data_IF_187451734583
#
_entry.id   IF_187451734583
#
_cell.length_a   1.000
_cell.length_b   1.000
_cell.length_c   1.000
_cell.angle_alpha   90.00
_cell.angle_beta   90.00
_cell.angle_gamma   90.00
#
_symmetry.space_group_name_H-M   'P 1'
#
loop_
_entity.id
_entity.type
_entity.pdbx_description
1 polymer ?
#
# COMPACT_ATOMS: atom_id res chain seq x y z
N UNK A 1 77.95 -71.85 -27.03
CA UNK A 1 79.33 -71.10 -26.58
C UNK A 1 78.30 -69.85 -25.95
N UNK A 2 79.06 -69.22 -24.67
CA UNK A 2 78.79 -68.05 -24.20
C UNK A 2 77.65 -67.47 -23.88
N UNK A 3 77.62 -67.50 -22.39
CA UNK A 3 76.99 -66.77 -21.19
C UNK A 3 76.90 -65.52 -21.58
N UNK A 4 75.76 -64.59 -20.87
CA UNK A 4 76.05 -63.85 -19.71
C UNK A 4 74.80 -63.17 -19.26
N UNK A 5 74.52 -63.35 -17.83
CA UNK A 5 73.95 -62.29 -16.85
C UNK A 5 73.38 -61.66 -16.93
N UNK A 6 72.33 -61.13 -15.84
CA UNK A 6 71.82 -60.22 -14.85
C UNK A 6 70.78 -59.24 -15.49
N UNK A 7 69.66 -58.30 -15.05
CA UNK A 7 69.29 -58.09 -13.14
C UNK A 7 68.22 -57.57 -13.51
N UNK A 8 67.73 -57.41 -11.98
CA UNK A 8 66.50 -57.01 -11.85
C UNK A 8 65.75 -55.36 -12.40
N UNK A 9 64.60 -55.06 -12.44
CA UNK A 9 64.02 -53.48 -12.22
C UNK A 9 62.23 -53.74 -12.09
N UNK A 10 62.49 -53.39 -11.11
CA UNK A 10 60.77 -53.49 -10.60
C UNK A 10 60.42 -52.29 -10.45
N UNK A 11 59.05 -52.49 -11.65
CA UNK A 11 58.00 -51.50 -10.84
C UNK A 11 56.49 -51.29 -11.41
N UNK A 12 55.63 -51.88 -10.54
CA UNK A 12 53.92 -51.26 -10.60
C UNK A 12 53.41 -51.58 -11.20
N UNK A 13 52.50 -52.28 -12.05
CA UNK A 13 51.57 -52.28 -12.67
C UNK A 13 50.18 -51.52 -11.79
N UNK A 14 49.66 -50.12 -12.20
CA UNK A 14 48.69 -49.34 -11.43
C UNK A 14 47.73 -49.62 -12.10
N UNK A 15 46.75 -49.91 -11.63
CA UNK A 15 45.14 -50.51 -11.80
C UNK A 15 44.68 -48.89 -12.08
N UNK A 16 44.35 -48.79 -13.43
CA UNK A 16 43.13 -47.45 -13.80
C UNK A 16 41.60 -47.75 -13.35
N UNK A 17 41.32 -48.01 -11.92
CA UNK A 17 39.59 -47.92 -12.26
C UNK A 17 39.06 -46.41 -12.65
N UNK A 18 38.78 -45.94 -14.30
CA UNK A 18 37.90 -44.71 -14.16
C UNK A 18 36.45 -44.56 -13.13
N UNK A 19 36.37 -44.73 -12.30
CA UNK A 19 35.53 -43.84 -10.94
C UNK A 19 34.57 -42.86 -12.53
N UNK A 20 33.43 -42.97 -12.96
CA UNK A 20 32.68 -41.95 -13.69
C UNK A 20 31.94 -41.27 -12.28
N UNK A 21 32.26 -40.52 -11.78
CA UNK A 21 31.69 -39.63 -10.71
C UNK A 21 30.65 -38.53 -11.26
N UNK A 22 29.19 -38.78 -11.45
CA UNK A 22 28.83 -37.89 -12.16
C UNK A 22 28.37 -36.64 -11.14
N UNK A 23 29.12 -35.90 -11.55
CA UNK A 23 29.10 -34.28 -11.28
C UNK A 23 28.06 -33.94 -11.38
N UNK A 24 27.01 -33.87 -9.68
CA UNK A 24 26.07 -32.83 -10.11
C UNK A 24 26.62 -31.61 -9.46
N UNK A 25 26.45 -30.55 -10.76
CA UNK A 25 26.86 -29.31 -10.46
C UNK A 25 26.10 -28.82 -9.49
N UNK A 26 26.27 -28.55 -8.88
CA UNK A 26 25.94 -27.61 -7.65
C UNK A 26 25.64 -26.24 -8.70
N UNK A 27 24.37 -25.90 -8.56
CA UNK A 27 24.60 -24.37 -9.66
C UNK A 27 24.76 -23.24 -8.07
N UNK A 28 25.33 -22.44 -8.58
CA UNK A 28 25.52 -21.29 -8.01
C UNK A 28 24.11 -21.20 -7.58
N UNK A 29 23.58 -21.30 -6.09
CA UNK A 29 22.01 -20.56 -5.36
C UNK A 29 21.96 -18.89 -6.15
N UNK A 30 21.71 -18.79 -7.58
CA UNK A 30 21.27 -17.20 -8.12
C UNK A 30 20.52 -16.79 -6.68
N UNK A 31 21.25 -15.77 -6.13
CA UNK A 31 20.66 -14.60 -5.55
C UNK A 31 19.42 -14.40 -5.79
N UNK A 32 18.75 -14.63 -5.26
CA UNK A 32 17.34 -14.68 -5.30
C UNK A 32 16.79 -13.15 -5.67
N UNK A 33 16.66 -12.80 -6.84
CA UNK A 33 15.86 -11.41 -7.57
C UNK A 33 15.38 -10.54 -5.89
N UNK A 34 15.79 -9.19 -5.90
CA UNK A 34 14.78 -8.40 -4.88
C UNK A 34 13.38 -7.94 -4.99
N UNK A 35 12.63 -8.00 -4.23
CA UNK A 35 11.36 -7.90 -4.43
C UNK A 35 11.26 -6.29 -4.76
N UNK A 36 11.92 -5.79 -4.65
CA UNK A 36 11.64 -3.91 -4.67
C UNK A 36 11.95 -3.54 -6.51
N UNK A 37 12.77 -4.60 -6.83
CA UNK A 37 13.89 -4.62 -7.89
C UNK A 37 12.67 -4.72 -9.01
N UNK A 38 12.25 -6.12 -8.62
CA UNK A 38 11.17 -6.48 -9.77
C UNK A 38 9.75 -5.73 -9.46
N UNK A 39 8.85 -4.75 -8.40
CA UNK A 39 8.02 -4.32 -8.10
C UNK A 39 8.50 -2.79 -9.02
N UNK A 40 9.69 -2.43 -8.68
CA UNK A 40 9.71 -0.92 -9.08
C UNK A 40 10.36 -0.82 -10.73
N UNK A 41 10.51 -2.33 -11.61
CA UNK A 41 10.84 -1.83 -12.75
C UNK A 41 9.11 -2.18 -13.28
N UNK A 42 8.05 -2.39 -12.54
CA UNK A 42 6.87 -2.15 -13.27
C UNK A 42 5.91 -1.36 -13.61
N UNK A 43 5.56 -0.72 -14.73
CA UNK A 43 5.16 0.48 -15.26
C UNK A 43 3.40 0.76 -15.04
N UNK A 44 2.60 -0.31 -14.93
CA UNK A 44 1.26 -0.54 -14.98
C UNK A 44 0.98 -0.97 -14.02
N UNK A 45 -0.38 -1.08 -14.17
CA UNK A 45 -1.18 -1.92 -12.81
C UNK A 45 -1.57 -3.06 -13.35
N UNK A 46 -2.11 -3.67 -12.83
CA UNK A 46 -2.60 -5.32 -13.27
C UNK A 46 -4.11 -4.94 -13.87
N UNK A 47 -4.22 -5.62 -15.29
CA UNK A 47 -5.80 -5.41 -15.45
C UNK A 47 -6.52 -6.47 -15.16
N UNK A 48 -6.75 -6.31 -13.74
CA UNK A 48 -7.32 -7.90 -12.68
C UNK A 48 -8.50 -6.73 -11.75
N UNK A 49 -9.17 -7.64 -10.91
CA UNK A 49 -10.06 -7.11 -9.96
C UNK A 49 -8.97 -6.34 -8.83
N UNK A 50 -9.34 -5.49 -8.32
CA UNK A 50 -8.57 -4.74 -7.40
C UNK A 50 -8.51 -5.80 -5.86
N UNK A 51 -7.30 -6.23 -5.33
CA UNK A 51 -7.07 -6.63 -4.46
C UNK A 51 -5.47 -6.50 -3.90
N UNK A 52 -5.93 -6.46 -2.34
CA UNK A 52 -4.61 -6.19 -1.64
C UNK A 52 -3.91 -7.45 -0.67
N UNK A 53 -2.93 -7.74 -1.03
CA UNK A 53 -2.05 -8.74 -0.28
C UNK A 53 -1.17 -8.32 0.39
N UNK A 54 -1.45 -9.20 1.69
CA UNK A 54 -0.48 -9.18 3.32
C UNK A 54 -0.98 -8.30 3.84
N UNK A 55 0.59 -7.60 4.61
CA UNK A 55 0.55 -6.37 5.45
C UNK A 55 0.74 -5.22 4.42
N UNK A 56 0.79 -3.97 5.06
CA UNK A 56 1.13 -3.14 4.86
C UNK A 56 2.99 -2.77 4.27
N UNK A 57 3.69 -3.08 5.23
CA UNK A 57 5.07 -3.34 5.03
C UNK A 57 5.60 -4.54 4.15
N UNK A 58 4.74 -5.36 3.85
CA UNK A 58 4.90 -6.65 3.44
C UNK A 58 3.59 -7.20 2.89
N UNK A 59 4.03 -7.14 1.50
CA UNK A 59 1.85 -7.29 0.40
C UNK A 59 3.13 -6.71 -0.96
N UNK A 60 1.81 -6.92 -1.75
CA UNK A 60 1.34 -6.14 -3.25
C UNK A 60 0.06 -6.24 -2.95
N UNK A 61 -0.30 -5.68 -4.47
CA UNK A 61 -1.94 -5.04 -5.20
C UNK A 61 -1.62 -5.42 -6.30
N UNK A 62 -3.20 -5.73 -6.91
CA UNK A 62 -3.44 -6.25 -8.08
C UNK A 62 -4.75 -5.35 -8.11
N UNK A 63 -5.26 -5.03 -9.49
CA UNK A 63 -6.13 -4.28 -9.99
C UNK A 63 -6.33 -2.93 -9.67
N UNK A 64 -4.89 -2.21 -9.45
CA UNK A 64 -4.67 -0.62 -8.73
C UNK A 64 -5.32 0.02 -9.60
N UNK A 65 -5.41 1.40 -9.64
CA UNK A 65 -5.82 2.73 -10.52
C UNK A 65 -4.87 3.95 -10.49
N UNK A 66 -4.36 4.87 -11.18
CA UNK A 66 -3.96 5.65 -10.65
C UNK A 66 -5.12 6.92 -10.25
N UNK A 67 -4.64 7.73 -9.37
CA UNK A 67 -5.10 9.27 -9.21
C UNK A 67 -5.20 9.90 -10.78
N UNK A 68 -5.80 10.99 -11.02
CA UNK A 68 -5.65 12.02 -12.27
C UNK A 68 -4.32 12.50 -11.52
N UNK A 69 -3.72 12.64 -12.47
CA UNK A 69 -2.14 13.84 -12.17
C UNK A 69 -2.69 15.01 -11.67
N UNK A 70 -3.90 16.23 -12.01
CA UNK A 70 -4.54 16.86 -11.81
C UNK A 70 -5.86 16.63 -11.29
N UNK A 71 -6.28 17.27 -10.48
CA UNK A 71 -7.68 17.38 -10.22
C UNK A 71 -8.14 18.28 -9.57
N UNK A 72 -9.66 18.63 -9.59
CA UNK A 72 -10.00 20.23 -9.40
C UNK A 72 -9.38 21.10 -8.17
N UNK A 73 -9.09 20.07 -7.08
CA UNK A 73 -8.59 20.18 -5.60
C UNK A 73 -7.47 20.02 -5.20
N UNK A 74 -6.74 19.11 -6.36
CA UNK A 74 -5.29 18.11 -5.98
C UNK A 74 -4.49 18.52 -6.78
N UNK A 75 -3.29 18.57 -7.31
CA UNK A 75 -1.87 17.75 -7.88
C UNK A 75 -1.18 16.74 -7.24
N UNK A 76 -0.82 16.02 -7.96
CA UNK A 76 0.09 14.87 -7.60
C UNK A 76 1.86 15.68 -7.87
N UNK A 77 2.28 15.16 -6.66
CA UNK A 77 3.63 15.77 -6.74
C UNK A 77 4.47 14.14 -7.04
N UNK A 78 6.04 14.62 -7.47
CA UNK A 78 6.59 13.61 -8.36
C UNK A 78 6.74 12.32 -8.97
N UNK A 79 5.89 13.00 -9.81
CA UNK A 79 5.68 12.25 -11.26
C UNK A 79 6.15 11.11 -11.89
N UNK A 80 7.81 11.65 -11.89
CA UNK A 80 8.75 10.91 -12.16
C UNK A 80 8.73 9.37 -11.11
N UNK A 81 8.63 9.52 -9.90
CA UNK A 81 8.38 7.96 -9.26
C UNK A 81 7.74 7.29 -9.82
N UNK A 82 6.71 7.51 -10.35
CA UNK A 82 5.70 6.45 -11.32
C UNK A 82 4.68 5.79 -9.71
N UNK A 83 3.94 6.83 -8.44
CA UNK A 83 4.27 6.30 -6.92
C UNK A 83 2.24 6.53 -7.08
N UNK A 84 1.00 7.03 -7.94
CA UNK A 84 -0.25 7.70 -7.60
C UNK A 84 -0.94 6.55 -7.92
N UNK A 85 -1.12 5.58 -7.49
CA UNK A 85 -1.55 4.29 -8.20
C UNK A 85 -2.02 3.63 -6.63
N UNK A 86 -3.29 3.02 -6.58
CA UNK A 86 -3.83 2.41 -5.40
C UNK A 86 -4.99 1.96 -5.23
N UNK A 87 -5.30 1.33 -4.66
CA UNK A 87 -6.46 0.15 -4.68
C UNK A 87 -7.69 1.53 -4.99
N UNK A 88 -8.61 1.12 -5.75
CA UNK A 88 -9.70 2.30 -5.75
C UNK A 88 -10.57 2.98 -4.79
N UNK A 89 -10.59 2.18 -3.50
CA UNK A 89 -11.35 2.62 -2.68
C UNK A 89 -9.90 3.52 -1.88
N UNK A 90 -8.45 3.37 -2.04
CA UNK A 90 -7.81 4.66 -1.36
C UNK A 90 -8.00 5.73 -2.09
N UNK A 91 -7.97 5.81 -3.58
CA UNK A 91 -8.09 6.70 -4.72
C UNK A 91 -9.54 7.43 -4.23
N UNK A 92 -10.77 6.97 -4.06
CA UNK A 92 -11.88 7.38 -3.96
C UNK A 92 -11.58 8.44 -2.85
N UNK A 93 -11.18 7.88 -1.42
CA UNK A 93 -10.96 8.41 0.09
C UNK A 93 -10.21 9.97 -0.26
N UNK A 94 -8.81 9.59 -1.39
CA UNK A 94 -8.23 11.11 -1.83
C UNK A 94 -8.88 11.76 -2.14
N UNK A 95 -9.27 11.51 -3.15
CA UNK A 95 -10.76 12.75 -3.92
C UNK A 95 -11.84 12.89 -3.32
N UNK A 96 -11.92 12.33 -2.67
CA UNK A 96 -13.34 13.05 -1.25
C UNK A 96 -12.67 13.77 -0.44
N UNK A 97 -11.39 13.48 0.20
CA UNK A 97 -11.03 14.19 0.95
C UNK A 97 -10.17 15.13 0.39
N UNK A 98 -10.17 15.51 -0.83
CA UNK A 98 -9.59 16.67 -1.86
C UNK A 98 -10.87 17.79 -2.00
N UNK A 99 -11.90 17.08 -1.96
CA UNK A 99 -13.42 17.70 -2.30
C UNK A 99 -13.68 18.42 -0.48
N UNK A 100 -13.65 17.54 0.56
CA UNK A 100 -14.27 17.82 1.72
C UNK A 100 -12.73 18.85 2.39
N UNK A 101 -11.80 18.60 2.24
CA UNK A 101 -10.74 19.61 2.59
C UNK A 101 -11.18 21.24 1.72
N UNK A 102 -11.05 20.95 0.85
CA UNK A 102 -11.55 22.41 -0.28
C UNK A 102 -12.76 22.80 0.00
N UNK A 103 -13.92 22.27 1.03
CA UNK A 103 -14.99 22.95 1.33
C UNK A 103 -14.62 23.33 2.71
N UNK A 104 -13.76 22.90 3.37
CA UNK A 104 -13.19 23.39 4.99
C UNK A 104 -12.57 24.60 4.94
N UNK A 105 -11.51 24.78 3.90
CA UNK A 105 -10.93 25.98 3.88
C UNK A 105 -9.30 25.94 3.11
N UNK A 106 -9.06 24.77 3.26
CA UNK A 106 -7.60 23.90 2.84
C UNK A 106 -7.84 24.15 1.14
N UNK A 107 -6.90 25.03 0.64
CA UNK A 107 -6.81 25.38 -0.83
C UNK A 107 -6.67 24.11 -1.85
N UNK A 108 -6.27 22.88 -0.92
CA UNK A 108 -6.32 21.67 -2.38
C UNK A 108 -4.86 21.04 -1.73
N UNK A 109 -5.18 19.54 -2.29
CA UNK A 109 -4.10 18.56 -1.77
C UNK A 109 -2.86 18.37 -3.03
N UNK A 110 -1.52 18.63 -1.85
CA UNK A 110 -0.52 17.46 -2.71
C UNK A 110 -0.50 16.49 -2.45
N UNK A 111 -0.61 15.81 -3.56
CA UNK A 111 -0.90 14.52 -3.17
C UNK A 111 1.32 13.66 -3.66
N UNK A 112 1.50 13.50 -2.26
CA UNK A 112 3.01 12.45 -2.53
C UNK A 112 2.30 11.14 -3.17
N UNK A 113 3.60 9.98 -1.81
CA UNK A 113 3.47 9.05 -2.98
C UNK A 113 2.38 8.09 -2.33
N UNK A 114 1.69 7.47 -3.08
CA UNK A 114 0.66 6.28 -2.80
C UNK A 114 1.22 4.86 -2.65
N UNK A 115 1.30 4.36 -4.26
CA UNK A 115 1.81 3.14 -4.14
C UNK A 115 2.74 2.79 -5.84
N UNK A 116 3.89 2.03 -5.55
CA UNK A 116 4.17 1.60 -7.41
C UNK A 116 2.89 1.04 -7.92
N UNK A 117 2.55 0.91 -9.22
CA UNK A 117 1.80 0.44 -10.22
C UNK A 117 1.83 -1.16 -9.18
N UNK A 118 1.82 -1.69 -9.28
CA UNK A 118 1.48 -3.28 -8.33
C UNK A 118 2.16 -3.29 -7.33
N UNK A 119 2.17 -2.24 -6.20
CA UNK A 119 2.50 -2.09 -5.22
C UNK A 119 4.19 -2.48 -4.55
N UNK A 120 4.17 -3.55 -3.81
CA UNK A 120 4.92 -4.10 -3.58
C UNK A 120 6.41 -3.34 -2.49
N UNK A 121 7.65 -3.84 -2.41
CA UNK A 121 8.62 -2.35 -1.49
C UNK A 121 9.06 -1.75 -2.41
N UNK A 122 8.98 -0.63 -2.39
CA UNK A 122 9.70 0.71 -3.02
C UNK A 122 11.10 0.89 -3.05
N UNK A 123 11.16 1.10 -4.46
CA UNK A 123 12.60 1.54 -4.35
C UNK A 123 13.72 2.38 -3.42
N UNK A 124 12.62 3.65 -2.69
CA UNK A 124 13.21 4.20 -2.24
C UNK A 124 12.24 4.68 -1.85
N UNK A 125 12.21 5.30 -0.27
CA UNK A 125 11.59 6.13 0.85
C UNK A 125 10.57 5.35 1.74
N UNK A 126 9.33 5.10 1.65
CA UNK A 126 8.38 4.41 2.36
C UNK A 126 8.89 2.98 3.06
N UNK A 127 8.73 2.48 4.01
CA UNK A 127 8.93 1.31 4.40
C UNK A 127 7.56 0.12 4.20
N UNK A 128 6.26 1.21 4.02
CA UNK A 128 4.56 0.68 4.34
C UNK A 128 4.87 1.00 2.37
N UNK A 129 3.01 1.36 1.93
CA UNK A 129 2.86 1.98 0.40
C UNK A 129 2.97 0.24 -0.53
N UNK A 130 2.78 -0.92 -0.05
CA UNK A 130 3.08 -1.96 -0.61
C UNK A 130 1.67 -2.50 -1.28
N UNK A 131 0.59 -2.70 -0.49
CA UNK A 131 -0.89 -3.00 -0.54
C UNK A 131 -1.72 -2.25 -1.39
N UNK A 132 -1.26 -0.51 -1.76
CA UNK A 132 -2.50 0.38 -2.57
C UNK A 132 -2.91 0.81 -1.42
N UNK A 133 -3.43 0.76 -0.46
CA UNK A 133 -3.74 1.79 0.80
C UNK A 133 -3.60 2.37 1.72
N UNK A 134 -2.21 3.38 1.42
CA UNK A 134 -1.66 4.19 2.40
C UNK A 134 -1.16 5.26 1.44
N UNK A 135 -1.42 6.90 1.71
CA UNK A 135 -1.08 7.51 0.63
C UNK A 135 -0.91 8.78 1.31
N UNK A 136 0.40 9.23 1.18
CA UNK A 136 1.01 10.61 1.80
C UNK A 136 0.70 12.54 1.16
N UNK A 137 -0.28 12.61 2.18
CA UNK A 137 -0.76 13.64 1.35
C UNK A 137 0.01 15.34 2.28
N UNK A 138 0.72 16.07 1.13
CA UNK A 138 1.43 17.23 2.38
C UNK A 138 0.63 18.32 3.16
N UNK A 139 1.73 18.60 4.13
CA UNK A 139 1.04 19.72 4.95
C UNK A 139 1.05 20.92 4.05
N UNK A 140 1.76 20.49 3.28
CA UNK A 140 1.94 22.49 2.35
C UNK A 140 0.62 22.75 1.53
N UNK A 141 -0.04 23.61 1.61
CA UNK A 141 -1.10 24.77 0.95
C UNK A 141 -0.83 24.00 -0.51
N UNK A 142 -1.80 23.72 -1.39
CA UNK A 142 -1.80 23.96 -2.53
C UNK A 142 -1.39 25.07 -3.20
N UNK A 143 -0.79 25.66 -4.08
CA UNK A 143 -0.83 26.87 -4.75
C UNK A 143 -2.12 27.17 -5.40
N UNK A 144 -2.55 28.45 -5.53
CA UNK A 144 -4.09 28.68 -6.16
C UNK A 144 -3.27 28.62 -8.14
N UNK A 145 -2.64 27.38 -8.42
CA UNK A 145 -2.54 27.92 -10.10
C UNK A 145 -2.26 26.22 -9.81
N UNK A 146 -2.42 25.76 -11.25
CA UNK A 146 -2.02 24.13 -11.80
C UNK A 146 -0.56 24.72 -11.97
N UNK A 147 0.50 23.53 -11.17
CA UNK A 147 1.85 23.21 -11.23
C UNK A 147 2.61 22.99 -12.55
N UNK A 148 3.62 23.16 -12.79
CA UNK A 148 4.29 22.16 -14.49
C UNK A 148 4.79 20.96 -13.72
N UNK A 149 5.04 20.39 -14.75
CA UNK A 149 5.61 18.68 -14.24
C UNK A 149 7.07 19.24 -13.35
N UNK A 150 7.89 19.94 -13.96
CA UNK A 150 9.10 20.58 -13.68
C UNK A 150 8.79 21.02 -11.91
N UNK A 151 8.15 21.91 -11.94
CA UNK A 151 7.58 22.42 -10.25
C UNK A 151 7.32 21.35 -9.43
N UNK A 152 6.35 20.44 -9.63
CA UNK A 152 6.29 19.08 -9.42
C UNK A 152 7.02 18.01 -8.62
N UNK A 153 8.24 17.98 -9.33
CA UNK A 153 9.32 17.62 -9.35
C UNK A 153 9.95 17.91 -8.12
N UNK A 154 10.45 19.36 -8.33
CA UNK A 154 11.38 19.98 -7.86
C UNK A 154 10.79 21.33 -6.37
N UNK A 155 9.75 21.22 -6.45
CA UNK A 155 9.07 22.23 -5.32
C UNK A 155 9.29 21.06 -3.57
N UNK A 156 9.91 22.03 -2.64
CA UNK A 156 9.89 21.27 -1.60
C UNK A 156 9.04 21.65 -0.64
N UNK A 157 8.45 20.92 0.20
CA UNK A 157 7.77 21.04 1.12
C UNK A 157 8.05 21.47 2.52
N UNK A 158 6.89 22.35 3.00
CA UNK A 158 7.57 22.83 4.23
C UNK A 158 7.29 21.93 5.09
N UNK A 159 8.59 22.17 5.79
CA UNK A 159 8.75 21.53 6.87
C UNK A 159 8.42 21.87 8.48
N UNK A 160 7.12 21.48 8.71
CA UNK A 160 6.11 21.99 9.62
C UNK A 160 6.61 21.71 11.00
N UNK A 161 8.01 20.64 11.07
CA UNK A 161 8.42 20.49 12.57
C UNK A 161 9.74 21.51 12.46
N UNK A 162 10.45 21.40 14.16
CA UNK A 162 11.62 22.01 13.95
C UNK A 162 12.41 20.56 14.28
N UNK A 163 13.52 20.57 13.73
CA UNK A 163 14.39 19.11 14.41
C UNK A 163 15.38 19.27 15.40
N UNK A 164 15.11 20.19 15.98
CA UNK A 164 16.19 20.15 17.39
C UNK A 164 14.87 19.84 17.97
N UNK A 165 13.95 20.40 18.43
CA UNK A 165 12.97 20.13 19.68
C UNK A 165 11.87 19.29 19.47
N UNK A 166 11.74 18.65 18.19
CA UNK A 166 10.38 17.83 17.54
C UNK A 166 9.24 18.73 17.71
N UNK A 167 8.89 20.10 17.86
CA UNK A 167 7.70 20.95 17.97
C UNK A 167 7.16 21.57 16.74
N UNK A 168 6.10 22.06 16.31
CA UNK A 168 5.57 22.51 15.67
C UNK A 168 5.99 23.65 15.22
N UNK A 169 6.79 24.49 14.15
CA UNK A 169 6.44 25.91 13.98
C UNK A 169 5.26 26.76 13.92
N UNK A 170 5.28 27.36 15.35
CA UNK A 170 3.76 27.91 15.03
C UNK A 170 3.42 28.99 13.92
N UNK A 171 4.48 29.57 13.85
CA UNK A 171 4.33 30.51 12.46
C UNK A 171 3.97 29.85 11.43
N UNK A 172 3.78 28.56 10.97
CA UNK A 172 3.38 27.94 9.95
C UNK A 172 1.98 27.08 10.18
N UNK A 173 1.91 26.79 11.31
CA UNK A 173 1.07 25.88 11.74
C UNK A 173 -0.46 26.80 11.69
N UNK A 174 -1.77 26.50 10.87
CA UNK A 174 -2.92 27.64 11.20
C UNK A 174 -3.91 25.95 11.44
N UNK A 175 -5.01 26.89 11.80
CA UNK A 175 -6.42 25.72 12.54
C UNK A 175 -6.68 24.97 11.10
N UNK A 176 -6.39 25.69 9.85
CA UNK A 176 -6.95 24.63 8.31
C UNK A 176 -5.91 23.81 8.75
N UNK A 177 -4.85 23.26 8.97
CA UNK A 177 -4.07 22.20 9.42
C UNK A 177 -4.28 21.17 10.09
N UNK A 178 -4.66 21.82 11.44
CA UNK A 178 -6.17 20.94 12.91
C UNK A 178 -7.57 20.17 11.85
N UNK A 179 -8.08 21.31 10.86
CA UNK A 179 -9.09 20.86 10.02
C UNK A 179 -8.86 19.74 8.94
N UNK A 180 -8.22 19.83 8.18
CA UNK A 180 -7.43 18.45 6.74
C UNK A 180 -7.32 17.19 8.12
N UNK A 181 -6.61 17.42 9.41
CA UNK A 181 -6.16 16.23 9.83
C UNK A 181 -7.09 15.75 10.44
N UNK A 182 -8.21 16.54 11.19
CA UNK A 182 -9.66 15.95 11.53
C UNK A 182 -10.38 15.00 10.65
N UNK A 183 -10.50 15.87 9.39
CA UNK A 183 -11.14 15.95 8.21
C UNK A 183 -11.26 13.93 7.65
N UNK A 184 -9.62 13.54 7.39
CA UNK A 184 -9.33 12.65 7.29
C UNK A 184 -9.62 11.80 8.36
N UNK A 185 -9.21 11.74 9.35
CA UNK A 185 -9.62 10.83 10.69
C UNK A 185 -10.63 10.63 11.02
N UNK A 186 -11.85 11.57 10.46
CA UNK A 186 -13.06 11.78 10.49
C UNK A 186 -13.65 10.14 9.57
N UNK A 187 -12.79 10.03 8.63
CA UNK A 187 -13.69 9.07 7.78
C UNK A 187 -13.56 7.51 8.23
N UNK A 188 -14.56 6.90 8.12
CA UNK A 188 -14.84 5.28 8.94
C UNK A 188 -13.45 4.48 8.41
N UNK A 189 -13.48 4.62 6.82
CA UNK A 189 -12.39 3.78 6.25
C UNK A 189 -10.96 4.29 6.65
N UNK A 190 -10.32 5.17 6.88
CA UNK A 190 -9.20 5.62 7.29
C UNK A 190 -9.08 4.98 9.08
N UNK A 191 -8.09 4.05 8.81
CA UNK A 191 -7.48 3.58 10.32
C UNK A 191 -6.44 4.63 11.09
N UNK A 192 -5.47 5.11 10.45
CA UNK A 192 -5.02 5.57 10.69
C UNK A 192 -4.20 6.86 10.07
N UNK A 193 -3.94 7.91 10.98
CA UNK A 193 -3.12 9.09 10.11
C UNK A 193 -1.44 9.24 10.99
N UNK A 194 -0.71 8.91 9.97
CA UNK A 194 1.07 8.86 10.87
C UNK A 194 1.29 10.28 10.77
N UNK A 195 1.93 10.93 11.71
CA UNK A 195 2.39 12.33 11.29
C UNK A 195 3.79 12.48 12.77
N UNK A 196 4.20 13.43 12.53
CA UNK A 196 5.28 13.80 13.49
C UNK A 196 5.18 13.88 14.50
N UNK A 197 5.49 13.17 16.01
CA UNK A 197 5.12 13.84 17.23
C UNK A 197 5.10 15.28 17.81
N UNK A 198 5.65 15.80 17.15
CA UNK A 198 5.22 17.28 17.16
C UNK A 198 4.00 17.77 17.07
N UNK A 199 3.27 17.67 16.13
CA UNK A 199 2.33 17.40 15.23
C UNK A 199 0.71 16.61 16.10
N UNK A 200 1.59 15.98 16.42
CA UNK A 200 0.39 14.94 17.76
C UNK A 200 0.05 15.68 18.68
N UNK A 201 1.56 16.46 19.22
CA UNK A 201 1.70 17.36 20.69
C UNK A 201 0.54 18.78 20.12
N UNK A 202 0.95 19.39 19.29
CA UNK A 202 0.24 20.96 18.83
C UNK A 202 -1.20 20.24 18.67
N UNK A 203 -1.99 19.02 18.50
CA UNK A 203 -3.17 18.90 18.33
C UNK A 203 -3.31 18.50 19.89
N UNK A 204 -3.04 17.75 20.46
CA UNK A 204 -3.33 17.49 21.62
C UNK A 204 -3.62 18.66 22.80
N UNK A 205 -2.19 19.76 22.42
CA UNK A 205 -2.94 20.93 23.03
C UNK A 205 -3.51 21.60 22.50
N UNK A 206 -4.01 21.79 21.67
CA UNK A 206 -4.73 23.44 20.70
C UNK A 206 -6.93 22.49 20.74
N UNK A 207 -6.68 21.26 20.83
CA UNK A 207 -7.86 20.68 20.19
C UNK A 207 -8.94 20.69 21.41
N UNK A 208 -9.90 21.08 21.07
CA UNK A 208 -11.15 21.37 22.36
C UNK A 208 -12.37 20.99 21.37
N UNK A 209 -13.28 20.08 22.79
CA UNK A 209 -14.47 19.71 22.90
C UNK A 209 -14.16 18.27 21.80
N UNK A 210 -14.74 17.82 21.04
CA UNK A 210 -14.53 15.92 20.67
C UNK A 210 -12.85 15.95 20.40
N UNK A 211 -12.58 14.79 20.67
CA UNK A 211 -10.77 14.77 20.53
C UNK A 211 -10.79 13.08 20.45
N UNK A 212 -11.99 12.35 19.63
CA UNK A 212 -12.36 10.81 19.59
C UNK A 212 -11.28 10.49 18.38
N UNK A 213 -11.48 11.75 17.46
CA UNK A 213 -10.89 11.48 16.43
C UNK A 213 -9.09 11.60 16.45
N UNK A 214 -8.61 11.83 17.53
CA UNK A 214 -7.21 11.79 17.73
C UNK A 214 -6.86 10.50 18.18
N UNK A 215 -7.33 9.18 18.77
CA UNK A 215 -6.84 8.28 18.32
C UNK A 215 -6.35 8.03 17.17
N UNK A 216 -7.27 7.93 16.08
CA UNK A 216 -6.06 7.29 14.61
C UNK A 216 -4.86 8.71 14.18
N UNK A 217 -5.11 10.05 14.74
CA UNK A 217 -3.61 10.24 13.99
C UNK A 217 -2.47 9.59 15.32
N UNK A 218 -1.49 9.30 15.06
CA UNK A 218 -0.42 8.44 15.38
C UNK A 218 0.95 9.09 15.35
N UNK A 219 2.08 9.38 16.56
CA UNK A 219 3.27 9.71 15.89
C UNK A 219 4.14 8.89 15.75
N UNK A 220 5.03 9.21 14.45
CA UNK A 220 5.84 7.99 13.64
C UNK A 220 6.90 9.08 13.34
N UNK A 221 8.38 8.70 13.51
CA UNK A 221 9.80 9.38 12.81
C UNK A 221 9.30 9.60 11.70
N UNK A 222 10.10 11.05 11.02
CA UNK A 222 9.65 11.91 10.25
C UNK A 222 8.41 12.49 9.60
N UNK A 223 7.77 12.00 8.39
CA UNK A 223 5.97 12.82 8.60
C UNK A 223 6.79 14.76 9.20
N UNK A 224 7.27 15.04 9.08
CA UNK A 224 7.19 16.06 9.17
C UNK A 224 6.36 17.82 7.99
N UNK A 225 6.75 16.96 6.82
CA UNK A 225 5.84 17.58 5.77
C UNK A 225 4.40 17.45 5.52
N UNK A 226 4.48 16.17 6.09
CA UNK A 226 3.61 15.30 5.41
C UNK A 226 2.43 14.35 6.48
N UNK A 227 1.10 14.02 6.18
CA UNK A 227 0.74 12.93 6.74
C UNK A 227 0.60 11.86 6.16
N UNK A 228 0.78 10.44 6.32
CA UNK A 228 0.26 9.18 6.33
C UNK A 228 -0.92 9.10 6.18
N UNK A 229 -1.85 8.79 5.07
CA UNK A 229 -2.98 8.13 5.62
C UNK A 229 -3.18 6.99 5.36
N UNK A 230 -3.90 5.77 5.79
CA UNK A 230 -4.28 4.53 5.80
C UNK A 230 -5.66 4.26 5.78
N UNK A 231 -5.83 3.47 5.23
CA UNK A 231 -7.16 2.72 4.96
C UNK A 231 -7.27 1.35 5.42
N UNK A 232 -8.17 0.78 5.82
CA UNK A 232 -8.39 -0.43 6.05
C UNK A 232 -8.40 -1.59 5.22
N UNK A 233 -8.37 -2.99 5.39
CA UNK A 233 -8.36 -3.68 3.81
C UNK A 233 -9.96 -3.95 3.48
N UNK A 234 -9.96 -3.44 2.64
CA UNK A 234 -11.13 -3.47 1.19
C UNK A 234 -11.91 -4.97 0.78
N UNK A 235 -13.23 -4.99 0.95
CA UNK A 235 -13.63 -6.19 0.65
C UNK A 235 -13.17 -6.91 -0.52
N UNK A 236 -13.25 -7.93 -1.00
CA UNK A 236 -12.59 -8.89 -1.93
C UNK A 236 -10.94 -9.24 -1.78
N UNK A 237 -10.46 -8.80 -0.68
CA UNK A 237 -8.89 -8.83 -0.05
C UNK A 237 -8.79 -9.98 0.81
N UNK A 238 -9.32 -10.86 0.65
CA UNK A 238 -9.10 -12.04 2.16
C UNK A 238 -7.87 -12.41 2.62
N UNK A 239 -6.81 -12.36 2.13
CA UNK A 239 -5.61 -12.56 2.48
C UNK A 239 -4.84 -10.84 2.65
N UNK A 240 -5.79 -9.86 2.56
CA UNK A 240 -5.09 -8.73 3.32
C UNK A 240 -4.91 -9.12 4.90
N UNK A 241 -4.01 -8.41 5.60
CA UNK A 241 -3.44 -8.21 7.13
C UNK A 241 -3.67 -7.03 7.88
N UNK A 242 -5.09 -7.25 8.21
CA UNK A 242 -5.63 -5.55 8.87
C UNK A 242 -4.21 -5.75 10.32
N UNK A 243 -3.80 -3.90 10.56
CA UNK A 243 -2.87 -3.61 11.54
C UNK A 243 -4.05 -4.14 12.95
N UNK A 244 -3.42 -4.15 14.20
CA UNK A 244 -4.19 -3.71 15.18
C UNK A 244 -4.83 -2.85 15.33
N UNK A 245 -6.28 -2.45 16.12
CA UNK A 245 -6.97 -1.30 16.19
C UNK A 245 -6.08 -0.51 17.06
N UNK A 246 -6.32 1.19 16.70
CA UNK A 246 -5.87 2.11 17.45
C UNK A 246 -6.25 2.03 19.48
N UNK A 247 -5.41 2.31 20.17
CA UNK A 247 -6.10 2.53 21.11
C UNK A 247 -7.57 3.47 21.67
N UNK A 248 -8.47 2.93 22.38
CA UNK A 248 -9.63 3.64 22.71
C UNK A 248 -9.76 5.75 23.00
N UNK A 249 -8.06 5.92 23.73
CA UNK A 249 -7.72 6.82 24.15
C UNK A 249 -6.97 7.77 22.95
N UNK A 250 -7.53 9.29 23.52
CA UNK A 250 -7.18 10.22 22.34
C UNK A 250 -5.32 10.33 22.09
N UNK A 251 -4.71 9.07 22.55
CA UNK A 251 -3.22 8.95 22.77
C UNK A 251 -2.50 10.45 23.04
N UNK A 252 -2.97 11.32 23.40
CA UNK A 252 -2.40 12.28 24.14
C UNK A 252 -1.15 12.03 25.71
N UNK A 253 -1.55 11.00 25.98
CA UNK A 253 -0.92 10.66 27.79
C UNK A 253 0.69 9.95 27.90
N UNK A 254 1.14 9.55 28.35
CA UNK A 254 2.22 8.76 28.81
C UNK A 254 2.62 8.50 27.06
N UNK A 255 2.29 7.57 26.51
CA UNK A 255 2.84 7.17 24.85
C UNK A 255 2.99 8.63 23.76
N UNK A 256 2.44 9.38 24.07
CA UNK A 256 3.19 11.14 23.69
C UNK A 256 4.56 11.55 24.01
N UNK A 257 4.35 11.62 25.55
CA UNK A 257 5.46 11.87 25.97
C UNK A 257 6.90 11.43 26.11
N UNK A 258 6.61 9.78 25.56
CA UNK A 258 7.99 9.06 25.46
C UNK A 258 8.59 9.74 24.53
N UNK A 259 8.07 10.52 23.40
CA UNK A 259 8.72 11.12 21.93
C UNK A 259 9.04 12.17 22.22
N UNK A 260 9.16 12.96 23.37
CA UNK A 260 10.05 14.21 23.94
C UNK A 260 10.95 13.22 25.17
N UNK A 261 11.71 12.45 25.28
CA UNK A 261 12.59 12.08 25.63
C UNK A 261 13.64 11.67 24.61
N UNK A 262 14.99 11.73 25.91
CA UNK A 262 16.37 10.96 24.51
C UNK A 262 15.87 9.60 23.63
N UNK A 263 15.00 8.92 24.37
CA UNK A 263 15.45 7.42 23.86
C UNK A 263 15.14 7.51 22.36
N UNK A 264 13.79 8.04 21.85
CA UNK A 264 13.53 7.70 20.42
C UNK A 264 14.29 8.36 19.29
N UNK A 265 15.61 8.98 19.98
CA UNK A 265 16.08 9.80 19.04
C UNK A 265 17.25 9.21 19.06
N UNK A 266 17.74 8.10 19.76
CA UNK A 266 18.98 7.74 20.03
C UNK A 266 19.47 7.42 18.18
N UNK A 267 20.80 7.47 18.08
CA UNK A 267 21.42 6.85 17.02
C UNK A 267 21.32 5.79 16.79
N UNK A 268 21.05 4.79 15.46
CA UNK A 268 20.92 3.63 15.13
C UNK A 268 21.92 2.91 15.82
N UNK A 269 22.06 1.66 16.26
CA UNK A 269 23.11 1.07 16.83
C UNK A 269 24.07 0.40 15.75
N UNK A 270 22.80 0.23 14.11
CA UNK A 270 23.80 -0.14 13.08
C UNK A 270 23.53 0.56 11.98
N UNK A 271 23.84 1.91 11.95
CA UNK A 271 23.22 2.59 10.75
C UNK A 271 23.53 2.20 9.18
N UNK A 272 24.43 1.59 9.08
CA UNK A 272 25.27 0.62 8.00
C UNK A 272 24.19 -0.24 7.72
N UNK A 273 23.11 -1.43 8.53
CA UNK A 273 22.40 -2.29 8.14
C UNK A 273 21.29 -2.11 6.95
N UNK A 274 21.36 -2.58 6.03
CA UNK A 274 20.45 -2.55 5.07
C UNK A 274 19.40 -2.44 5.49
N UNK A 275 17.99 -2.09 5.15
CA UNK A 275 16.45 -1.78 5.61
C UNK A 275 15.91 -3.17 5.00
N UNK A 276 15.03 -3.17 6.07
CA UNK A 276 14.49 -5.03 5.31
C UNK A 276 13.66 -4.64 4.24
N UNK A 277 13.18 -3.46 3.55
CA UNK A 277 12.96 -3.18 2.28
C UNK A 277 14.07 -3.75 1.26
N UNK A 278 15.12 -3.42 1.31
CA UNK A 278 16.54 -3.26 1.18
C UNK A 278 17.17 -4.93 0.82
N UNK A 279 16.94 -5.61 1.75
CA UNK A 279 16.90 -7.27 1.71
C UNK A 279 15.38 -8.05 1.33
N UNK A 280 14.83 -7.59 1.17
CA UNK A 280 13.10 -8.66 0.96
C UNK A 280 13.55 -9.21 -0.55
N UNK A 281 13.02 -10.38 -0.42
CA UNK A 281 12.78 -11.30 -1.62
C UNK A 281 11.45 -11.72 -1.77
N UNK A 282 11.40 -12.29 -2.76
CA UNK A 282 10.10 -12.73 -3.14
C UNK A 282 9.62 -13.70 -2.23
N UNK A 283 10.20 -14.59 -1.46
CA UNK A 283 10.12 -15.29 -1.32
C UNK A 283 9.75 -14.74 0.35
N UNK A 284 10.11 -14.00 1.02
CA UNK A 284 9.21 -13.11 1.95
C UNK A 284 8.18 -12.85 1.52
N UNK A 285 7.29 -12.26 0.46
CA UNK A 285 6.21 -11.84 0.59
C UNK A 285 4.97 -12.57 0.07
N UNK A 286 3.64 -12.61 0.25
CA UNK A 286 2.19 -13.39 -0.03
C UNK A 286 2.95 -14.08 -1.68
N UNK A 287 2.76 -15.18 -1.40
CA UNK A 287 2.91 -15.96 -2.83
C UNK A 287 1.65 -15.80 -4.23
N UNK A 288 0.62 -14.82 -3.93
CA UNK A 288 -0.11 -14.22 -5.03
C UNK A 288 0.70 -13.22 -5.34
N UNK A 289 2.12 -12.52 -4.81
CA UNK A 289 2.98 -11.03 -5.29
C UNK A 289 3.60 -11.72 -6.23
N UNK A 290 3.83 -13.32 -6.78
CA UNK A 290 4.48 -13.75 -8.02
C UNK A 290 3.35 -13.47 -9.29
N UNK A 291 2.19 -14.31 -9.26
CA UNK A 291 1.12 -14.10 -9.92
C UNK A 291 0.63 -12.46 -10.29
N UNK A 292 1.00 -11.24 -8.92
CA UNK A 292 0.47 -10.06 -9.65
C UNK A 292 1.35 -9.57 -10.63
N UNK A 293 2.80 -10.30 -10.33
CA UNK A 293 4.18 -9.82 -11.42
C UNK A 293 3.73 -10.42 -12.64
N UNK A 294 3.32 -11.00 -12.41
CA UNK A 294 3.03 -11.98 -14.03
C UNK A 294 2.08 -11.63 -14.24
N UNK A 295 0.98 -11.08 -13.82
CA UNK A 295 -0.56 -10.53 -14.61
C UNK A 295 -0.24 -9.74 -15.95
N UNK A 296 -1.42 -9.82 -16.62
CA UNK A 296 -1.13 -8.60 -18.05
C UNK A 296 -1.77 -6.71 -17.36
N UNK A 297 -1.13 -6.31 -17.85
CA UNK A 297 -1.76 -4.79 -17.69
C UNK A 297 -2.29 -4.22 -18.48
N UNK A 298 -2.74 -2.76 -18.08
CA UNK A 298 -4.17 -2.16 -19.35
C UNK A 298 -2.86 -1.99 -20.47
N UNK A 299 -3.81 -1.58 -21.52
CA UNK A 299 -2.98 -0.95 -22.52
C UNK A 299 -2.43 0.47 -22.61
N UNK A 300 -3.14 1.11 -21.14
CA UNK A 300 -2.02 2.47 -21.18
C UNK A 300 -1.95 2.52 -19.77
N UNK A 301 -1.60 4.21 -19.75
CA UNK A 301 -1.65 4.43 -18.23
C UNK A 301 -3.32 5.14 -17.90
N UNK A 302 -3.56 5.90 -19.02
CA UNK A 302 -5.05 6.63 -19.51
C UNK A 302 -5.83 5.28 -19.07
N UNK A 303 -5.72 4.21 -19.23
CA UNK A 303 -7.10 3.21 -19.38
C UNK A 303 -6.97 2.72 -18.17
N UNK A 304 -5.83 3.09 -16.77
CA UNK A 304 -5.94 2.85 -15.66
C UNK A 304 -6.77 3.73 -14.90
N UNK A 305 -6.59 5.62 -15.50
CA UNK A 305 -6.96 6.52 -14.23
C UNK A 305 -8.00 6.33 -14.16
N UNK A 306 -8.49 7.03 -12.48
CA UNK A 306 -9.52 7.05 -11.82
C UNK A 306 -10.69 7.90 -12.87
N UNK A 307 -11.73 7.52 -12.78
CA UNK A 307 -12.70 8.55 -13.75
C UNK A 307 -14.13 8.87 -12.39
N UNK A 308 -14.11 8.57 -11.66
CA UNK A 308 -14.98 8.77 -10.55
C UNK A 308 -16.09 7.69 -10.80
N UNK A 309 -16.49 7.11 -9.69
CA UNK A 309 -17.85 6.45 -10.00
C UNK A 309 -17.97 4.60 -10.32
N UNK A 310 -16.25 4.28 -11.42
CA UNK A 310 -16.23 2.98 -11.66
C UNK A 310 -14.90 2.83 -11.69
N UNK A 311 -14.60 1.44 -10.64
CA UNK A 311 -13.43 0.66 -11.39
C UNK A 311 -13.30 0.79 -13.08
N UNK A 312 -12.39 1.00 -13.67
CA UNK A 312 -11.93 0.63 -14.47
C UNK A 312 -12.00 -1.08 -15.03
N UNK A 313 -13.16 -1.24 -15.18
CA UNK A 313 -12.82 -2.82 -15.30
C UNK A 313 -11.84 -3.08 -16.73
N UNK A 314 -10.70 -2.90 -16.52
CA UNK A 314 -9.85 -3.46 -17.51
C UNK A 314 -10.57 -5.08 -17.78
N UNK A 315 -11.13 -5.12 -18.41
CA UNK A 315 -11.35 -6.39 -19.45
C UNK A 315 -12.29 -7.48 -18.61
N UNK A 316 -13.59 -7.22 -18.61
CA UNK A 316 -14.30 -8.44 -18.59
C UNK A 316 -13.83 -9.67 -19.42
N UNK A 317 -13.12 -10.27 -18.73
CA UNK A 317 -13.15 -11.89 -19.73
C UNK A 317 -14.42 -12.13 -20.35
N UNK A 318 -13.93 -12.69 -21.85
CA UNK A 318 -14.86 -12.15 -22.94
C UNK A 318 -15.76 -13.69 -22.34
N UNK A 319 -16.97 -13.52 -21.67
CA UNK A 319 -17.97 -14.43 -21.46
C UNK A 319 -18.33 -15.78 -22.76
N UNK A 320 -18.19 -16.74 -22.30
CA UNK A 320 -18.22 -17.93 -23.08
C UNK A 320 -19.14 -18.03 -24.22
N UNK A 321 -19.28 -17.76 -25.44
CA UNK A 321 -20.49 -18.01 -25.83
C UNK A 321 -21.18 -18.45 -26.06
N UNK A 322 -22.29 -18.25 -25.56
CA UNK A 322 -23.91 -19.38 -25.44
C UNK A 322 -24.22 -19.89 -26.51
N UNK A 323 -24.22 -21.43 -26.83
CA UNK A 323 -24.79 -21.78 -27.97
C UNK A 323 -25.78 -21.36 -28.43
N UNK A 324 -26.01 -20.62 -29.15
CA UNK A 324 -27.22 -20.10 -30.01
C UNK A 324 -27.79 -21.29 -30.29
N UNK A 325 -29.54 -21.49 -29.30
CA UNK A 325 -30.51 -22.93 -29.44
C UNK A 325 -31.29 -22.11 -30.51
N UNK A 326 -31.51 -23.29 -31.68
CA UNK A 326 -31.88 -22.57 -32.87
C UNK A 326 -33.51 -22.06 -32.67
N UNK A 327 -34.32 -20.98 -33.43
CA UNK A 327 -35.42 -20.81 -33.25
C UNK A 327 -36.43 -21.62 -33.56
N UNK A 328 -37.33 -21.42 -32.71
CA UNK A 328 -38.35 -22.40 -32.47
C UNK A 328 -39.83 -21.63 -32.61
N UNK A 329 -40.23 -21.60 -33.64
CA UNK A 329 -41.67 -20.85 -34.08
C UNK A 329 -42.69 -21.37 -33.26
N UNK A 330 -43.26 -20.54 -32.04
CA UNK A 330 -44.58 -21.07 -31.75
C UNK A 330 -45.77 -19.43 -31.19
N UNK A 331 -46.68 -19.35 -32.21
CA UNK A 331 -47.76 -18.62 -31.79
C UNK A 331 -48.64 -19.17 -30.72
N UNK A 332 -49.15 -18.69 -29.84
CA UNK A 332 -50.43 -18.67 -28.97
C UNK A 332 -50.39 -17.93 -27.85
N UNK A 333 -51.55 -16.85 -27.26
CA UNK A 333 -52.54 -16.46 -26.41
C UNK A 333 -52.50 -16.97 -25.05
N UNK A 334 -51.94 -16.28 -24.32
CA UNK A 334 -53.08 -15.78 -22.68
C UNK A 334 -52.56 -15.73 -21.38
N UNK A 335 -52.92 -14.97 -20.97
CA UNK A 335 -52.95 -14.82 -18.97
C UNK A 335 -51.87 -14.30 -18.38
N UNK A 336 -52.27 -13.11 -17.65
CA UNK A 336 -51.82 -12.55 -16.52
C UNK A 336 -51.84 -12.91 -15.31
N UNK A 337 -51.03 -13.04 -14.46
CA UNK A 337 -50.43 -11.71 -13.84
C UNK A 337 -49.00 -11.73 -13.02
N UNK A 338 -48.55 -10.52 -12.86
CA UNK A 338 -47.25 -10.23 -11.65
C UNK A 338 -47.26 -10.77 -10.27
N UNK A 339 -46.09 -11.68 -10.62
CA UNK A 339 -45.37 -11.54 -9.04
C UNK A 339 -44.15 -12.11 -9.57
N UNK A 340 -42.69 -11.53 -9.20
CA UNK A 340 -42.08 -10.98 -7.79
C UNK A 340 -41.03 -10.56 -7.57
N UNK A 341 -40.87 -8.77 -7.50
CA UNK A 341 -39.39 -7.92 -8.24
C UNK A 341 -38.41 -9.44 -6.46
N UNK A 342 -37.27 -9.40 -6.78
CA UNK A 342 -36.05 -10.06 -5.89
C UNK A 342 -35.44 -9.30 -5.55
N UNK A 343 -36.26 -8.04 -5.27
CA UNK A 343 -35.35 -6.37 -4.45
C UNK A 343 -36.09 -6.42 -3.29
N UNK A 344 -36.66 -7.18 -2.01
CA UNK A 344 -37.56 -7.30 -1.33
C UNK A 344 -36.26 -6.83 0.13
N UNK A 345 -36.37 -5.40 1.11
CA UNK A 345 -35.31 -5.69 1.84
C UNK A 345 -35.06 -6.75 2.91
N UNK A 346 -34.11 -6.84 3.45
CA UNK A 346 -34.00 -8.41 4.44
C UNK A 346 -34.46 -7.17 5.97
N UNK A 347 -35.62 -7.52 6.63
CA UNK A 347 -35.61 -7.05 7.73
C UNK A 347 -34.63 -6.51 8.81
N UNK A 348 -34.78 -5.13 9.25
CA UNK A 348 -33.50 -5.22 10.65
C UNK A 348 -33.58 -5.85 11.61
N UNK A 349 -32.89 -7.21 11.90
CA UNK A 349 -32.83 -7.79 13.17
C UNK A 349 -32.21 -6.94 13.86
N UNK A 350 -32.56 -6.86 15.17
CA UNK A 350 -31.62 -5.64 16.30
C UNK A 350 -30.50 -6.43 16.78
N UNK A 351 -29.44 -5.58 17.43
CA UNK A 351 -28.36 -6.35 17.87
C UNK A 351 -28.95 -7.02 18.82
N UNK A 352 -27.84 -8.28 19.27
CA UNK A 352 -28.26 -9.12 20.06
C UNK A 352 -27.35 -8.65 21.36
N UNK A 353 -28.39 -8.56 22.92
CA UNK A 353 -27.90 -8.62 23.65
C UNK A 353 -27.30 -9.71 24.65
N UNK A 354 -26.18 -9.70 25.36
CA UNK A 354 -25.66 -10.78 25.90
C UNK A 354 -26.18 -11.42 26.72
N UNK A 355 -26.41 -12.52 27.28
CA UNK A 355 -26.86 -13.89 27.84
C UNK A 355 -26.12 -13.98 29.03
N UNK A 356 -26.09 -13.91 30.17
CA UNK A 356 -25.21 -14.94 31.24
C UNK A 356 -24.24 -16.25 30.82
N UNK A 357 -23.28 -16.44 31.58
CA UNK A 357 -22.45 -17.60 31.11
C UNK A 357 -22.70 -18.79 32.08
N UNK A 358 -23.78 -20.02 31.87
CA UNK A 358 -23.92 -21.50 31.90
C UNK A 358 -22.72 -21.55 33.17
N UNK A 359 -22.93 -22.24 33.95
CA UNK A 359 -22.12 -22.55 35.52
C UNK A 359 -20.78 -23.82 34.52
N UNK A 360 -20.09 -23.70 35.06
CA UNK A 360 -18.45 -24.64 34.82
C UNK A 360 -19.22 -26.43 35.16
N UNK A 361 -19.01 -27.58 34.42
CA UNK A 361 -18.77 -28.27 34.94
C UNK A 361 -17.43 -29.28 34.35
#
# INVERSE_FOLDING_TARGET
MKSSTRSLGARNAVLAVVLAIAGLAAQPAAAEERAKDLFGAEKLPTATAPQSFGFYSKGCFAGGVAIPMDGPTWQVMRPSRNRRWGHPAMIATIEQLSRDAAADGWPGLLIGDIAQPRGGPMLTGHASHQIGLDADIWLTPMPDRTMTRAQRETMSATLMVDEKTHLVKDALWTPRHTALLKRAASYPQVERILVNPGIKKKLCDTVKGDRTWLRKIRPFWGHDYHFHMRIGCQPGSPTCKAQEATPDDDGCGKPLAWWFTQEPWRPNKNPDAPKARDVMTMANLPKECRAVLDAPGPASAEAATYHGGAVPVAVAAPEPEAPSLPATTASGTAGLPSAVNAFTATPEVGVPVPRPRPPAK
#
